data_IF_385416792039
#
_entry.id   IF_385416792039
#
_cell.length_a   1.000
_cell.length_b   1.000
_cell.length_c   1.000
_cell.angle_alpha   90.00
_cell.angle_beta   90.00
_cell.angle_gamma   90.00
#
_symmetry.space_group_name_H-M   'P 1'
#
loop_
_entity.id
_entity.type
_entity.pdbx_description
1 polymer ?
#
# COMPACT_ATOMS: atom_id res chain seq x y z
N UNK A 1 -18.78 -0.75 6.97
CA UNK A 1 -17.88 -1.12 7.06
C UNK A 1 -17.24 -0.30 5.07
N UNK A 2 -16.32 0.72 5.58
CA UNK A 2 -16.22 1.60 4.47
C UNK A 2 -14.76 0.91 3.45
N UNK A 3 -15.41 1.02 2.41
CA UNK A 3 -14.24 0.63 1.36
C UNK A 3 -13.74 1.64 0.79
N UNK A 4 -12.26 1.45 0.45
CA UNK A 4 -11.28 2.54 -0.39
C UNK A 4 -11.44 1.97 -1.81
N UNK A 5 -11.77 2.18 -3.10
CA UNK A 5 -11.36 1.88 -4.52
C UNK A 5 -10.03 2.03 -4.55
N UNK A 6 -9.22 1.57 -5.07
CA UNK A 6 -7.45 2.21 -5.47
C UNK A 6 -7.30 1.33 -6.64
N UNK A 7 -6.84 2.19 -7.26
CA UNK A 7 -5.66 2.29 -8.58
C UNK A 7 -4.56 2.24 -8.22
N UNK A 8 -3.79 1.43 -9.11
CA UNK A 8 -2.05 2.01 -9.22
C UNK A 8 -1.78 1.19 -10.65
N UNK A 9 -0.77 2.06 -11.14
CA UNK A 9 -0.39 1.70 -12.66
C UNK A 9 1.26 1.56 -12.25
N UNK A 10 1.68 0.70 -12.56
CA UNK A 10 3.13 -0.16 -12.17
C UNK A 10 3.71 1.14 -13.28
N UNK A 11 5.46 0.96 -13.36
CA UNK A 11 6.23 1.25 -14.22
C UNK A 11 6.25 0.49 -15.67
N UNK A 12 5.99 -0.72 -15.97
CA UNK A 12 5.54 -1.56 -16.61
C UNK A 12 4.33 -1.19 -17.58
N UNK A 13 3.06 -0.66 -17.32
CA UNK A 13 2.07 -0.04 -17.64
C UNK A 13 0.88 -1.07 -16.85
N UNK A 14 1.43 -1.59 -16.09
CA UNK A 14 0.14 -2.83 -15.70
C UNK A 14 -0.58 -1.97 -14.99
N UNK A 15 -1.78 -1.98 -15.06
CA UNK A 15 -2.94 -1.58 -14.01
C UNK A 15 -3.77 -2.56 -12.88
N UNK A 16 -3.30 -2.23 -11.63
CA UNK A 16 -3.96 -3.01 -10.67
C UNK A 16 -4.89 -2.04 -9.67
N UNK A 17 -5.90 -3.14 -10.02
CA UNK A 17 -7.21 -2.36 -8.97
C UNK A 17 -7.36 -3.04 -7.67
N UNK A 18 -7.74 -2.41 -6.62
CA UNK A 18 -7.96 -3.20 -5.49
C UNK A 18 -9.76 -2.48 -4.32
N UNK A 19 -10.01 -3.03 -4.02
CA UNK A 19 -10.97 -2.82 -3.25
C UNK A 19 -10.77 -3.08 -1.80
N UNK A 20 -10.07 -1.82 -0.95
CA UNK A 20 -9.40 -1.98 0.34
C UNK A 20 -10.46 -1.56 1.77
N UNK A 21 -10.88 -2.83 2.34
CA UNK A 21 -11.74 -2.29 3.62
C UNK A 21 -10.64 -1.68 4.53
N UNK A 22 -11.60 -0.25 4.75
CA UNK A 22 -10.71 0.71 5.75
C UNK A 22 -11.07 -0.04 7.21
N UNK A 23 -10.15 0.50 8.24
CA UNK A 23 -10.51 0.54 9.66
C UNK A 23 -11.70 1.15 10.01
N UNK A 24 -12.56 1.00 11.17
CA UNK A 24 -13.49 1.83 11.25
C UNK A 24 -12.87 3.49 11.64
N UNK A 25 -11.75 3.46 12.42
CA UNK A 25 -11.21 4.50 13.13
C UNK A 25 -10.24 5.09 12.25
N UNK A 26 -10.38 5.03 10.70
CA UNK A 26 -10.07 6.09 9.47
C UNK A 26 -10.60 6.77 9.44
N UNK A 27 -9.80 8.21 9.61
CA UNK A 27 -10.81 9.59 9.69
C UNK A 27 -11.08 10.01 8.54
N UNK A 28 -10.06 9.55 7.20
CA UNK A 28 -10.16 9.95 5.94
C UNK A 28 -9.93 8.88 4.53
N UNK A 29 -10.71 8.18 4.04
CA UNK A 29 -10.31 7.76 2.83
C UNK A 29 -9.15 8.53 1.88
N UNK A 30 -9.87 9.48 1.45
CA UNK A 30 -8.77 10.37 0.70
C UNK A 30 -6.99 10.87 0.89
N UNK A 31 -7.33 10.87 2.14
CA UNK A 31 -5.59 10.77 3.13
C UNK A 31 -4.78 9.64 2.88
N UNK A 32 -5.70 8.64 2.82
CA UNK A 32 -5.12 7.31 2.86
C UNK A 32 -4.78 7.15 1.42
N UNK A 33 -5.65 7.24 0.61
CA UNK A 33 -5.19 7.31 -0.81
C UNK A 33 -3.82 8.04 -1.15
N UNK A 34 -3.94 9.30 -0.87
CA UNK A 34 -2.73 9.94 -1.18
C UNK A 34 -1.55 10.29 -0.41
N UNK A 35 -1.87 9.15 0.76
CA UNK A 35 -0.33 8.66 1.23
C UNK A 35 0.50 7.81 0.46
N UNK A 36 -0.79 6.21 0.35
CA UNK A 36 -0.68 5.28 -0.18
C UNK A 36 0.00 5.54 -1.47
N UNK A 37 -0.69 6.43 -2.57
CA UNK A 37 0.34 7.18 -3.86
C UNK A 37 2.04 7.40 -3.56
N UNK A 38 2.11 7.85 -2.78
CA UNK A 38 3.59 8.68 -2.31
C UNK A 38 4.25 8.24 -1.47
N UNK A 39 3.71 7.20 -0.99
CA UNK A 39 4.51 5.83 -0.21
C UNK A 39 5.24 4.89 -1.63
N UNK A 40 4.34 4.41 -2.34
CA UNK A 40 4.56 3.50 -3.69
C UNK A 40 5.29 4.58 -4.51
N UNK A 41 4.88 5.81 -4.77
CA UNK A 41 5.90 6.47 -5.65
C UNK A 41 7.30 6.53 -5.33
N UNK A 42 7.41 6.66 -4.00
CA UNK A 42 8.64 7.15 -3.43
C UNK A 42 9.41 5.97 -3.57
N UNK A 43 8.75 4.37 -3.17
CA UNK A 43 9.11 3.33 -3.09
C UNK A 43 10.13 2.90 -4.74
N UNK A 44 9.00 3.34 -5.84
CA UNK A 44 9.81 2.77 -7.05
C UNK A 44 10.38 3.86 -7.43
N UNK A 45 10.82 5.12 -6.75
CA UNK A 45 12.01 5.52 -7.21
C UNK A 45 13.15 5.14 -6.71
N UNK A 46 13.09 4.85 -5.23
CA UNK A 46 14.15 4.21 -4.17
C UNK A 46 14.49 3.05 -5.19
N UNK A 47 13.39 2.07 -5.50
CA UNK A 47 13.69 0.47 -6.16
C UNK A 47 14.51 0.59 -7.37
N UNK A 48 14.29 2.13 -8.26
CA UNK A 48 15.11 2.26 -9.25
C UNK A 48 16.56 2.70 -9.15
N UNK A 49 16.67 3.20 -8.03
CA UNK A 49 18.13 4.02 -7.75
C UNK A 49 19.25 3.15 -6.95
N UNK A 50 18.43 1.92 -6.08
CA UNK A 50 19.13 1.19 -5.28
C UNK A 50 19.78 0.12 -6.66
N UNK A 51 19.03 -0.34 -7.31
CA UNK A 51 19.38 -1.62 -8.44
C UNK A 51 19.11 -2.65 -7.69
N UNK A 52 19.98 -4.07 -7.97
CA UNK A 52 19.01 -5.27 -7.81
C UNK A 52 18.20 -5.13 -6.03
N UNK A 53 17.07 -4.33 -5.54
CA UNK A 53 16.29 -4.67 -4.53
C UNK A 53 15.65 -6.05 -5.28
N UNK A 54 15.47 -7.23 -4.14
CA UNK A 54 14.69 -8.45 -4.04
C UNK A 54 13.19 -7.61 -3.83
N UNK A 55 11.88 -8.44 -3.82
CA UNK A 55 10.65 -8.68 -3.20
C UNK A 55 10.94 -8.04 -1.91
N UNK A 56 12.00 -9.36 -1.53
CA UNK A 56 11.50 -9.62 0.17
C UNK A 56 12.29 -8.36 1.04
N UNK A 57 13.02 -7.69 -0.16
CA UNK A 57 13.41 -6.84 0.94
C UNK A 57 12.87 -5.31 1.47
N UNK A 58 11.70 -5.51 0.00
CA UNK A 58 11.12 -4.32 -0.13
C UNK A 58 9.86 -4.73 0.86
N UNK A 59 8.88 -5.91 0.65
CA UNK A 59 8.54 -6.03 1.44
C UNK A 59 8.68 -6.04 3.45
N UNK A 60 9.94 -6.68 3.39
CA UNK A 60 10.43 -6.53 4.94
C UNK A 60 10.77 -5.05 5.12
N UNK A 61 11.25 -3.86 4.66
CA UNK A 61 11.23 -2.68 4.76
C UNK A 61 10.20 -1.97 5.43
N UNK A 62 8.83 -1.85 4.80
CA UNK A 62 7.50 -1.48 4.81
C UNK A 62 7.04 -1.89 5.78
N UNK A 63 7.34 -3.13 6.04
CA UNK A 63 7.03 -3.76 7.28
C UNK A 63 7.85 -3.28 8.77
N UNK A 64 8.60 -2.84 8.84
CA UNK A 64 9.83 -2.35 9.73
C UNK A 64 9.22 -0.88 9.93
N UNK A 65 8.85 -0.53 8.84
CA UNK A 65 8.45 1.48 8.50
C UNK A 65 7.13 1.40 9.47
N UNK A 66 6.19 0.06 9.42
CA UNK A 66 5.02 0.64 9.25
C UNK A 66 5.73 0.35 11.11
N UNK A 67 5.90 -0.68 11.69
CA UNK A 67 6.46 -0.67 12.92
C UNK A 67 7.06 0.32 13.91
N UNK A 68 7.62 1.13 13.06
CA UNK A 68 8.32 2.72 13.63
C UNK A 68 7.33 3.48 13.53
N UNK A 69 6.47 3.34 12.64
CA UNK A 69 5.46 4.52 12.51
C UNK A 69 4.43 3.85 13.49
N UNK A 70 4.10 2.75 13.72
CA UNK A 70 3.23 2.14 15.22
C UNK A 70 3.48 2.60 16.22
N UNK A 71 5.14 2.44 16.81
CA UNK A 71 5.27 3.08 18.10
C UNK A 71 5.84 4.57 17.83
N UNK A 72 5.31 5.52 17.19
CA UNK A 72 5.15 6.67 17.25
C UNK A 72 3.97 7.49 17.87
N UNK A 73 2.77 6.39 18.04
CA UNK A 73 1.96 6.46 18.49
C UNK A 73 1.65 6.88 20.04
N UNK A 74 1.21 7.75 20.81
CA UNK A 74 1.55 8.09 21.73
C UNK A 74 -0.09 7.21 22.55
N UNK A 75 -0.10 5.87 22.83
CA UNK A 75 -1.00 5.19 23.36
C UNK A 75 -0.91 4.15 23.76
N UNK A 76 -1.88 3.40 24.56
CA UNK A 76 -1.05 2.09 24.84
C UNK A 76 -0.88 0.85 23.87
N UNK A 77 0.58 0.56 23.84
CA UNK A 77 1.27 -0.56 23.17
C UNK A 77 0.20 -1.34 22.27
N UNK A 78 -0.30 -2.42 23.36
CA UNK A 78 -1.16 -3.58 23.32
C UNK A 78 -2.00 -2.61 21.73
N UNK A 79 -2.79 -2.01 22.07
CA UNK A 79 -3.56 -0.87 21.16
C UNK A 79 -3.49 -0.90 19.89
N UNK A 80 -2.11 0.12 20.05
CA UNK A 80 -1.57 0.33 18.93
C UNK A 80 -1.02 -0.68 17.96
N UNK A 81 -0.31 -1.75 18.28
CA UNK A 81 0.03 -3.35 17.80
C UNK A 81 -1.28 -4.41 17.09
N UNK A 82 -2.06 -3.76 18.09
CA UNK A 82 -3.60 -4.76 17.85
C UNK A 82 -3.75 -3.92 16.14
N UNK A 83 -4.43 -2.16 16.10
CA UNK A 83 -4.25 -1.51 15.20
C UNK A 83 -3.67 -2.03 13.88
N UNK A 84 -2.32 -1.81 14.10
CA UNK A 84 -1.37 -2.20 13.00
C UNK A 84 -1.61 -3.50 12.65
N UNK A 85 -1.60 -4.47 13.04
CA UNK A 85 -2.21 -6.11 12.46
C UNK A 85 -3.07 -6.17 12.28
N UNK A 86 -4.32 -5.48 12.39
CA UNK A 86 -6.00 -4.86 11.85
C UNK A 86 -5.66 -4.47 10.82
N UNK A 87 -4.84 -3.25 10.40
CA UNK A 87 -5.11 -2.59 9.27
C UNK A 87 -4.12 -3.64 8.23
N UNK A 88 -3.26 -4.20 8.74
CA UNK A 88 -2.29 -4.92 7.32
C UNK A 88 -3.01 -5.81 6.90
N UNK A 89 -4.02 -6.66 8.12
CA UNK A 89 -4.44 -8.14 7.55
C UNK A 89 -5.74 -7.56 6.44
N UNK A 90 -6.55 -6.39 6.88
CA UNK A 90 -7.61 -6.22 5.89
C UNK A 90 -6.93 -5.52 4.59
N UNK A 91 -5.89 -4.86 4.27
CA UNK A 91 -5.06 -4.66 3.27
C UNK A 91 -4.84 -6.29 2.35
N UNK A 92 -4.23 -7.27 2.98
CA UNK A 92 -3.98 -8.23 2.58
C UNK A 92 -5.50 -9.14 2.33
N UNK A 93 -6.64 -9.11 2.80
CA UNK A 93 -7.70 -9.54 2.08
C UNK A 93 -8.33 -8.94 0.80
N UNK A 94 -7.70 -8.18 0.23
CA UNK A 94 -8.13 -7.12 -0.83
C UNK A 94 -7.15 -8.53 -2.12
N UNK A 95 -6.09 -8.89 -1.85
CA UNK A 95 -5.62 -9.71 -2.94
C UNK A 95 -6.16 -10.33 -3.66
N UNK A 96 -6.88 -11.65 -3.09
CA UNK A 96 -7.39 -12.23 -3.92
C UNK A 96 -8.57 -11.66 -5.07
N UNK A 97 -8.64 -10.68 -4.56
CA UNK A 97 -9.70 -9.75 -5.41
C UNK A 97 -9.38 -8.72 -6.37
N UNK A 98 -7.93 -8.81 -6.22
CA UNK A 98 -7.23 -7.86 -7.17
C UNK A 98 -7.44 -8.15 -8.14
N UNK A 99 -7.14 -6.56 -9.41
CA UNK A 99 -7.46 -6.98 -10.73
C UNK A 99 -6.47 -6.44 -11.44
N UNK A 100 -6.13 -7.53 -12.76
CA UNK A 100 -4.33 -7.24 -13.10
C UNK A 100 -4.90 -6.52 -14.66
N UNK A 101 -4.90 -5.76 -14.87
CA UNK A 101 -4.89 -5.24 -16.61
C UNK A 101 -4.17 -4.89 -17.04
N UNK A 102 -3.64 -5.34 -18.42
CA UNK A 102 -2.77 -4.60 -18.77
C UNK A 102 -2.78 -3.65 -19.79
N UNK A 103 -2.53 -2.05 -19.61
CA UNK A 103 -3.03 -1.49 -20.62
C UNK A 103 -1.70 -1.51 -22.06
N UNK A 104 -2.52 -1.79 -23.36
CA UNK A 104 -2.14 -2.29 -24.67
C UNK A 104 -1.13 -1.22 -25.11
N UNK A 105 -0.11 -1.69 -26.00
CA UNK A 105 0.72 -0.49 -26.29
C UNK A 105 0.10 0.62 -26.83
N UNK A 106 0.85 1.96 -26.38
CA UNK A 106 0.08 3.44 -27.09
C UNK A 106 0.71 3.18 -28.29
N UNK A 107 -0.26 3.38 -28.94
CA UNK A 107 -0.29 3.07 -30.69
C UNK A 107 0.70 4.47 -31.05
N UNK A 108 1.69 4.40 -31.39
CA UNK A 108 2.89 5.54 -31.89
C UNK A 108 1.66 5.63 -33.04
N UNK A 109 0.92 6.59 -33.67
CA UNK A 109 0.70 7.56 -34.87
C UNK A 109 1.97 8.06 -35.27
#
# INVERSE_FOLDING_TARGET
MEYLPYRYTSGSGEQLTFEFALHPETDSAVRVQQLLDRVLTTVDHEVAVLGDTCNGDLLQALAMALAVRTEMIPADGEMTRGLARDVVERALRALPEARHEMTGPVGHA
#
